data_IF_409479322239
#
_entry.id   IF_409479322239
#
_cell.length_a   1.000
_cell.length_b   1.000
_cell.length_c   1.000
_cell.angle_alpha   90.00
_cell.angle_beta   90.00
_cell.angle_gamma   90.00
#
_symmetry.space_group_name_H-M   'P 1'
#
loop_
_entity.id
_entity.type
_entity.pdbx_description
1 polymer ?
#
# COMPACT_ATOMS: atom_id res chain seq x y z
N UNK A 1 -4.50 11.98 -6.03
CA UNK A 1 -5.96 12.47 -6.80
C UNK A 1 -6.91 11.39 -6.43
N UNK A 2 -7.19 10.18 -5.95
CA UNK A 2 -8.15 9.68 -5.85
C UNK A 2 -8.48 9.78 -4.21
N UNK A 3 -7.37 9.96 -3.37
CA UNK A 3 -7.91 10.81 -1.76
C UNK A 3 -9.11 11.65 -1.70
N UNK A 4 -8.64 12.87 -2.41
CA UNK A 4 -9.84 13.87 -2.60
C UNK A 4 -10.96 13.23 -3.24
N UNK A 5 -11.16 12.39 -4.32
CA UNK A 5 -12.28 11.78 -4.52
C UNK A 5 -13.18 11.24 -2.83
N UNK A 6 -12.33 10.11 -2.71
CA UNK A 6 -12.90 9.70 -1.30
C UNK A 6 -13.45 10.87 -0.04
N UNK A 7 -12.74 11.82 -0.14
CA UNK A 7 -13.14 13.29 0.37
C UNK A 7 -14.11 13.87 0.19
N UNK A 8 -14.41 14.26 -1.04
CA UNK A 8 -15.41 14.65 -1.54
C UNK A 8 -16.53 13.53 -1.56
N UNK A 9 -16.65 12.33 -1.40
CA UNK A 9 -17.49 11.62 -1.48
C UNK A 9 -18.43 11.51 0.01
N UNK A 10 -17.66 11.76 1.00
CA UNK A 10 -17.38 11.62 2.39
C UNK A 10 -19.02 12.97 2.54
N UNK A 11 -18.39 14.01 2.00
CA UNK A 11 -19.27 15.33 2.15
C UNK A 11 -20.67 15.28 1.28
N UNK A 12 -20.45 14.44 -0.02
CA UNK A 12 -21.74 14.33 -0.25
C UNK A 12 -22.29 13.29 -0.34
N UNK A 13 -21.93 12.63 0.76
CA UNK A 13 -23.16 10.86 1.31
C UNK A 13 -23.52 12.00 2.59
N UNK A 14 -25.02 11.04 2.60
CA UNK A 14 -25.29 10.69 3.76
C UNK A 14 -25.09 10.35 5.14
N UNK A 15 -25.29 10.75 6.43
CA UNK A 15 -25.09 9.09 7.25
C UNK A 15 -25.37 8.61 7.05
N UNK A 16 -24.84 7.34 7.19
CA UNK A 16 -24.73 5.91 7.17
C UNK A 16 -24.85 5.45 5.69
N UNK A 17 -24.61 6.37 4.49
CA UNK A 17 -24.18 5.95 3.05
C UNK A 17 -23.22 4.98 2.99
N UNK A 18 -23.59 3.80 2.76
CA UNK A 18 -22.03 2.92 1.79
C UNK A 18 -21.92 3.63 0.54
N UNK A 19 -20.38 3.46 0.71
CA UNK A 19 -19.65 4.17 -0.23
C UNK A 19 -18.33 2.93 -0.56
N UNK A 20 -18.37 2.91 -2.28
CA UNK A 20 -17.01 2.21 -2.41
C UNK A 20 -16.53 2.10 -3.31
N UNK A 21 -15.15 2.16 -3.61
CA UNK A 21 -14.16 3.00 -4.71
C UNK A 21 -13.56 1.81 -4.86
N UNK A 22 -12.76 1.76 -6.11
CA UNK A 22 -11.86 0.92 -6.51
C UNK A 22 -10.35 2.03 -7.01
N UNK A 23 -9.21 1.42 -6.56
CA UNK A 23 -8.59 2.60 -6.91
C UNK A 23 -6.69 1.93 -5.91
N UNK A 24 -5.63 2.62 -6.01
CA UNK A 24 -4.29 2.03 -6.05
C UNK A 24 -3.93 1.27 -4.84
N UNK A 25 -3.32 0.29 -4.10
CA UNK A 25 -3.21 -0.07 -2.79
C UNK A 25 -2.08 0.33 -2.30
N UNK A 26 -1.47 1.59 -2.94
CA UNK A 26 -0.39 2.62 -2.40
C UNK A 26 -0.47 3.08 -1.33
N UNK A 27 -1.80 3.83 -1.08
CA UNK A 27 -1.86 4.27 0.35
C UNK A 27 -1.95 4.27 1.48
N UNK A 28 -2.12 2.34 1.37
CA UNK A 28 -2.24 1.37 2.54
C UNK A 28 -0.81 1.62 3.40
N UNK A 29 0.45 1.97 2.93
CA UNK A 29 1.60 1.91 3.64
C UNK A 29 2.65 2.96 3.14
N UNK A 30 2.25 4.01 2.23
CA UNK A 30 3.22 4.85 1.46
C UNK A 30 2.67 6.42 2.63
N UNK A 31 4.32 6.75 2.89
CA UNK A 31 4.13 7.82 3.79
C UNK A 31 3.54 9.51 3.51
N UNK A 32 3.07 9.26 2.35
CA UNK A 32 2.11 10.28 1.21
C UNK A 32 1.38 10.58 1.44
N UNK A 33 0.16 9.16 1.82
CA UNK A 33 -0.98 8.81 2.44
C UNK A 33 -1.51 8.89 3.91
N UNK A 34 -0.24 9.35 4.94
CA UNK A 34 -0.78 9.29 6.21
C UNK A 34 -1.76 10.14 6.78
N UNK A 35 -1.79 11.60 6.06
CA UNK A 35 -2.98 12.01 6.37
C UNK A 35 -4.32 11.22 5.58
N UNK A 36 -4.06 10.84 4.63
CA UNK A 36 -5.31 10.22 3.80
C UNK A 36 -5.77 8.86 4.99
N UNK A 37 -5.27 8.07 5.28
CA UNK A 37 -5.05 7.13 6.31
C UNK A 37 -6.37 7.43 7.81
N UNK A 38 -5.42 8.45 7.99
CA UNK A 38 -6.01 9.17 9.25
C UNK A 38 -7.45 9.64 9.25
N UNK A 39 -7.99 10.47 8.10
CA UNK A 39 -8.63 10.66 7.72
C UNK A 39 -10.09 9.80 7.75
N UNK A 40 -9.69 8.52 6.54
CA UNK A 40 -10.41 7.36 6.45
C UNK A 40 -10.74 6.82 7.78
N UNK A 41 -10.10 6.47 8.65
CA UNK A 41 -10.01 5.83 9.68
C UNK A 41 -10.31 6.03 10.63
N UNK A 42 -10.37 8.07 10.45
CA UNK A 42 -11.12 8.85 11.89
C UNK A 42 -12.91 9.06 10.79
N UNK A 43 -13.45 9.06 9.89
CA UNK A 43 -14.67 9.73 9.25
C UNK A 43 -15.16 8.14 8.83
N UNK A 44 -14.94 7.10 8.63
CA UNK A 44 -15.73 6.01 8.03
C UNK A 44 -15.50 4.60 8.83
N UNK A 45 -16.60 3.99 9.04
CA UNK A 45 -16.50 2.47 9.17
C UNK A 45 -15.98 1.69 7.97
N UNK A 46 -15.07 1.43 7.86
CA UNK A 46 -13.95 0.26 6.72
C UNK A 46 -14.92 -1.00 6.59
N UNK A 47 -15.65 -1.49 5.99
CA UNK A 47 -16.27 -3.01 5.98
C UNK A 47 -14.87 -4.04 5.91
N UNK A 48 -14.67 -3.86 4.57
CA UNK A 48 -14.18 -4.61 3.91
C UNK A 48 -12.73 -3.92 2.92
N UNK A 49 -11.77 -4.43 2.90
CA UNK A 49 -10.41 -4.36 1.63
C UNK A 49 -10.32 -6.21 1.09
N UNK A 50 -10.65 -5.00 -0.54
CA UNK A 50 -10.10 -6.60 -1.38
C UNK A 50 -9.24 -6.44 -2.13
N UNK A 51 -7.87 -6.78 -1.89
CA UNK A 51 -6.73 -7.05 -2.83
C UNK A 51 -6.93 -7.21 -3.96
N UNK A 52 -7.22 -6.69 -4.91
CA UNK A 52 -7.31 -7.75 -6.54
C UNK A 52 -5.95 -7.84 -7.15
N UNK A 53 -4.57 -7.16 -6.76
CA UNK A 53 -3.69 -7.41 -7.20
C UNK A 53 -3.17 -6.90 -8.27
N UNK A 54 -2.73 -7.08 -9.40
CA UNK A 54 -1.96 -6.67 -10.64
C UNK A 54 -3.06 -7.29 -11.71
N UNK A 55 -2.23 -6.50 -13.01
CA UNK A 55 -3.51 -6.76 -13.98
C UNK A 55 -4.79 -6.00 -14.03
N UNK A 56 -5.26 -5.85 -13.15
CA UNK A 56 -6.57 -5.59 -13.10
C UNK A 56 -7.31 -4.49 -14.47
N UNK A 57 -6.47 -3.10 -14.83
CA UNK A 57 -6.75 -2.67 -15.64
C UNK A 57 -5.70 -2.87 -16.35
N UNK A 58 -5.91 -2.77 -18.24
CA UNK A 58 -4.94 -2.75 -18.94
C UNK A 58 -3.60 -1.19 -18.89
N UNK A 59 -2.79 -1.54 -19.18
CA UNK A 59 -1.48 -0.69 -18.85
C UNK A 59 -1.77 0.15 -17.51
N UNK A 60 -2.14 -0.61 -16.77
CA UNK A 60 -1.88 -0.18 -15.02
C UNK A 60 -0.73 -1.72 -14.46
N UNK A 61 0.59 -0.83 -13.66
CA UNK A 61 1.42 -1.23 -13.34
C UNK A 61 1.45 -1.49 -11.85
N UNK A 62 0.16 -0.70 -11.23
CA UNK A 62 0.04 -0.90 -9.43
C UNK A 62 -1.17 -2.29 -9.16
N UNK A 63 -0.85 -2.43 -7.99
CA UNK A 63 -1.75 -3.09 -7.53
C UNK A 63 -3.37 -2.09 -6.90
N UNK A 64 -4.04 -2.86 -7.15
CA UNK A 64 -5.42 -2.42 -7.15
C UNK A 64 -6.06 -2.53 -5.68
N UNK A 65 -6.96 -2.08 -5.02
CA UNK A 65 -7.62 -2.51 -3.46
C UNK A 65 -8.93 -2.20 -4.13
N UNK A 66 -10.24 -2.87 -3.90
CA UNK A 66 -11.75 -2.04 -3.30
C UNK A 66 -12.16 -1.99 -1.76
N UNK A 67 -12.20 -1.25 -1.33
CA UNK A 67 -12.74 -0.88 -0.14
C UNK A 67 -13.87 0.16 -0.22
N UNK A 68 -14.79 -0.77 0.83
CA UNK A 68 -15.72 -0.68 1.35
C UNK A 68 -15.89 0.22 2.68
N UNK A 69 -16.83 1.57 2.70
CA UNK A 69 -17.30 2.09 3.75
C UNK A 69 -18.75 2.78 4.12
N UNK A 70 -18.87 2.82 4.89
CA UNK A 70 -20.13 4.08 5.46
C UNK A 70 -19.31 5.00 6.09
N UNK A 71 -20.16 6.07 5.73
CA UNK A 71 -19.94 7.11 6.47
C UNK A 71 -20.69 7.32 8.00
N UNK A 72 -19.23 6.94 8.54
CA UNK A 72 -20.16 6.46 10.50
C UNK A 72 -18.52 6.73 11.31
N UNK A 73 -18.33 7.69 11.97
CA UNK A 73 -17.65 8.26 12.87
C UNK A 73 -16.65 7.49 13.92
N UNK A 74 -17.47 6.22 14.08
CA UNK A 74 -16.88 5.19 14.88
C UNK A 74 -16.84 4.07 14.53
N UNK A 75 -16.29 2.61 14.93
CA UNK A 75 -16.32 1.61 13.89
C UNK A 75 -15.56 0.88 15.42
N UNK A 76 -16.12 -0.01 16.11
CA UNK A 76 -15.34 -0.81 17.10
C UNK A 76 -14.75 -2.39 16.19
N UNK A 77 -15.67 -2.32 15.07
CA UNK A 77 -15.27 -4.08 14.51
C UNK A 77 -14.35 -4.01 13.50
N UNK A 78 -13.54 -5.25 13.39
CA UNK A 78 -12.49 -5.68 12.55
C UNK A 78 -12.90 -4.99 11.16
N UNK A 79 -11.99 -4.55 10.10
CA UNK A 79 -12.32 -4.72 8.98
C UNK A 79 -11.88 -6.13 8.39
N UNK A 80 -12.63 -6.76 7.77
CA UNK A 80 -12.13 -8.35 6.84
C UNK A 80 -11.48 -7.73 5.62
N UNK A 81 -10.85 -8.65 5.75
CA UNK A 81 -9.60 -8.74 4.26
C UNK A 81 -9.97 -9.48 3.47
N UNK A 82 -9.95 -9.44 1.91
CA UNK A 82 -10.05 -10.36 0.94
C UNK A 82 -8.81 -10.54 0.03
N UNK A 83 -8.82 -11.64 -0.54
CA UNK A 83 -7.54 -11.67 -1.95
C UNK A 83 -8.74 -12.08 -3.28
N UNK A 84 -8.61 -11.31 -3.91
CA UNK A 84 -8.56 -12.10 -5.57
C UNK A 84 -8.00 -13.10 -5.90
N UNK A 85 -8.69 -14.36 -5.93
CA UNK A 85 -7.77 -15.14 -6.72
C UNK A 85 -8.63 -15.81 -8.19
N UNK A 86 -7.84 -15.76 -9.04
CA UNK A 86 -7.97 -16.75 -10.18
C UNK A 86 -7.66 -18.05 -10.31
N UNK A 87 -8.66 -19.07 -11.05
CA UNK A 87 -8.17 -20.06 -10.86
C UNK A 87 -7.72 -20.67 -12.36
N UNK A 88 -7.29 -21.86 -12.88
CA UNK A 88 -6.56 -21.93 -13.88
C UNK A 88 -7.34 -21.52 -15.34
N UNK A 89 -8.88 -22.41 -15.00
CA UNK A 89 -9.84 -21.22 -16.12
C UNK A 89 -10.47 -20.27 -16.18
N UNK A 90 -9.17 -19.22 -15.41
CA UNK A 90 -9.60 -17.65 -14.97
C UNK A 90 -10.90 -17.25 -14.55
N UNK A 91 -11.65 -18.18 -13.79
CA UNK A 91 -13.13 -18.08 -13.09
C UNK A 91 -12.26 -17.08 -11.84
N UNK A 92 -12.74 -16.01 -10.80
CA UNK A 92 -12.57 -14.88 -10.44
C UNK A 92 -13.09 -15.64 -8.95
N UNK A 93 -12.70 -15.69 -7.81
CA UNK A 93 -13.41 -15.79 -6.51
C UNK A 93 -12.70 -14.55 -5.66
N UNK A 94 -13.38 -14.63 -4.55
CA UNK A 94 -12.87 -13.65 -3.46
C UNK A 94 -12.52 -14.58 -2.29
N UNK A 95 -10.86 -14.82 -1.90
CA UNK A 95 -11.08 -15.27 -0.19
C UNK A 95 -10.87 -14.54 0.49
N UNK A 96 -11.43 -14.91 1.56
CA UNK A 96 -11.38 -14.10 2.94
C UNK A 96 -10.31 -14.98 3.78
N UNK A 97 -9.76 -13.59 3.86
CA UNK A 97 -7.98 -13.98 4.68
C UNK A 97 -8.72 -14.31 6.32
N UNK A 98 -8.20 -15.11 6.94
CA UNK A 98 -7.80 -15.69 8.28
C UNK A 98 -7.88 -14.24 9.22
N UNK A 99 -6.61 -13.59 8.86
CA UNK A 99 -6.84 -12.04 9.62
C UNK A 99 -7.64 -11.07 9.14
N UNK A 100 -8.18 -10.63 10.02
CA UNK A 100 -8.95 -9.59 10.43
C UNK A 100 -8.02 -8.08 10.71
N UNK A 101 -8.46 -7.06 9.99
CA UNK A 101 -7.36 -6.03 10.88
C UNK A 101 -8.30 -4.88 11.57
N UNK A 102 -7.72 -5.33 13.05
CA UNK A 102 -8.37 -4.84 13.87
C UNK A 102 -8.41 -3.10 13.75
N UNK A 103 -8.94 -1.89 14.60
CA UNK A 103 -9.10 -0.19 14.36
C UNK A 103 -7.67 0.13 15.15
N UNK A 104 -7.97 -0.73 16.37
CA UNK A 104 -7.25 -0.37 17.61
C UNK A 104 -5.54 -0.44 16.86
N UNK A 105 -5.17 -1.92 16.10
CA UNK A 105 -4.28 -2.07 15.67
C UNK A 105 -3.32 -1.15 14.54
N UNK A 106 -4.44 -0.16 13.61
CA UNK A 106 -4.02 0.80 12.86
C UNK A 106 -3.57 1.80 13.91
N UNK A 107 -4.63 2.39 14.62
CA UNK A 107 -4.47 3.35 15.26
C UNK A 107 -3.35 3.24 15.98
N UNK A 108 -2.67 2.08 16.69
CA UNK A 108 -1.14 2.03 17.39
C UNK A 108 -0.22 2.64 16.63
N UNK A 109 -0.49 2.64 15.20
CA UNK A 109 1.25 2.87 13.91
C UNK A 109 0.81 4.04 14.25
N UNK A 110 1.97 5.13 14.29
CA UNK A 110 2.75 6.42 14.48
C UNK A 110 1.77 6.97 12.83
N UNK A 111 1.35 6.30 11.65
CA UNK A 111 0.99 6.61 10.29
C UNK A 111 -0.34 6.06 9.84
N UNK A 112 -1.40 5.28 10.76
CA UNK A 112 -2.05 4.58 10.48
C UNK A 112 -2.05 3.66 9.79
N UNK A 113 -0.90 2.91 9.20
CA UNK A 113 -0.71 1.75 8.88
C UNK A 113 -1.88 0.52 8.37
N UNK A 114 -2.03 0.36 7.26
CA UNK A 114 -3.15 -1.14 7.10
C UNK A 114 -2.28 -2.06 6.35
N UNK A 115 -2.19 -3.07 6.64
CA UNK A 115 -1.77 -4.56 6.31
C UNK A 115 -2.00 -5.62 5.97
N UNK A 116 -1.92 -6.31 4.78
CA UNK A 116 -2.82 -7.83 4.97
C UNK A 116 -1.83 -9.04 5.02
N UNK A 117 -0.71 -8.29 5.58
CA UNK A 117 0.24 -9.54 6.55
C UNK A 117 -0.02 -9.38 8.20
N UNK A 118 -0.14 -10.23 8.99
CA UNK A 118 -0.24 -10.20 10.46
C UNK A 118 1.49 -10.09 10.91
N UNK A 119 0.89 -8.74 11.87
CA UNK A 119 1.97 -8.16 12.53
C UNK A 119 2.63 -9.76 13.25
N UNK A 120 3.69 -9.72 13.74
CA UNK A 120 4.67 -10.36 13.97
C UNK A 120 5.09 -9.47 15.25
N UNK A 121 4.26 -10.02 16.30
CA UNK A 121 4.96 -9.70 17.52
C UNK A 121 6.53 -9.89 18.32
N UNK A 122 7.34 -9.68 17.81
CA UNK A 122 8.45 -9.76 18.47
C UNK A 122 8.76 -9.58 20.03
N UNK A 123 9.32 -10.42 20.84
CA UNK A 123 9.31 -10.10 22.11
C UNK A 123 10.74 -9.75 22.62
N UNK A 124 11.02 -8.87 21.77
CA UNK A 124 12.39 -7.94 21.73
C UNK A 124 12.22 -6.82 21.86
N UNK A 125 13.19 -5.97 21.72
CA UNK A 125 13.18 -4.56 22.27
C UNK A 125 13.62 -4.22 20.75
N UNK A 126 12.90 -3.41 19.79
CA UNK A 126 13.31 -2.99 18.69
C UNK A 126 13.16 -1.59 18.46
N UNK A 127 14.53 -1.18 17.67
CA UNK A 127 14.79 0.42 17.41
C UNK A 127 13.57 0.38 15.89
N UNK A 128 13.11 1.42 15.71
CA UNK A 128 12.95 1.75 13.81
C UNK A 128 14.51 1.64 13.71
N UNK A 129 14.51 1.26 12.01
CA UNK A 129 15.70 1.25 11.50
C UNK A 129 16.18 2.67 10.63
N UNK A 130 15.25 3.60 10.48
CA UNK A 130 15.55 5.29 10.72
C UNK A 130 16.55 5.53 11.40
N UNK A 131 16.18 5.21 12.80
CA UNK A 131 17.05 5.53 14.16
C UNK A 131 18.69 5.33 13.83
N UNK A 132 18.62 4.19 13.06
CA UNK A 132 20.47 3.55 13.09
C UNK A 132 20.84 3.92 11.72
N UNK A 133 20.37 4.26 10.81
CA UNK A 133 20.89 4.52 9.17
C UNK A 133 19.81 5.62 8.87
N UNK A 134 20.47 5.97 7.56
CA UNK A 134 19.92 6.77 6.56
C UNK A 134 19.58 6.51 5.54
N UNK A 135 18.16 6.54 5.59
CA UNK A 135 18.05 6.12 3.77
C UNK A 135 18.07 7.17 2.68
N UNK A 136 18.91 7.28 1.82
CA UNK A 136 18.48 7.78 0.60
C UNK A 136 17.96 7.22 -0.96
N UNK A 137 17.61 7.24 -1.57
CA UNK A 137 17.27 6.80 -2.63
C UNK A 137 18.35 6.81 -3.78
N UNK A 138 18.65 5.71 -4.41
CA UNK A 138 19.77 5.61 -5.30
C UNK A 138 19.34 6.43 -6.84
N UNK A 139 20.72 6.41 -7.91
CA UNK A 139 19.82 6.68 -8.13
C UNK A 139 19.09 6.45 -9.88
N UNK A 140 18.28 7.33 -10.04
CA UNK A 140 17.08 6.54 -11.01
C UNK A 140 17.49 7.64 -12.30
N UNK A 141 18.12 6.90 -13.25
CA UNK A 141 17.78 7.51 -14.73
C UNK A 141 16.23 7.76 -15.43
N UNK A 142 16.30 8.78 -16.27
CA UNK A 142 15.08 9.55 -17.12
C UNK A 142 14.82 8.17 -18.25
N UNK A 143 16.40 7.92 -18.72
CA UNK A 143 16.41 6.72 -19.62
C UNK A 143 17.77 6.05 -19.39
N UNK A 144 16.97 4.42 -18.70
CA UNK A 144 18.35 3.93 -18.85
C UNK A 144 19.17 3.35 -19.88
N UNK A 145 18.75 3.26 -21.29
CA UNK A 145 19.16 2.93 -22.69
C UNK A 145 20.47 4.09 -22.91
N UNK A 146 20.17 5.30 -22.62
CA UNK A 146 20.84 6.45 -22.83
C UNK A 146 21.88 6.58 -22.20
N UNK A 147 21.65 6.12 -20.92
CA UNK A 147 22.80 6.96 -19.80
C UNK A 147 23.12 5.87 -19.10
N UNK A 148 23.20 4.19 -19.23
CA UNK A 148 24.13 3.32 -18.89
C UNK A 148 24.19 2.69 -19.65
N UNK A 149 25.14 2.49 -19.77
CA UNK A 149 26.51 1.89 -20.89
C UNK A 149 27.21 0.70 -19.58
N UNK A 150 27.78 0.02 -20.77
CA UNK A 150 28.57 -1.50 -20.08
C UNK A 150 30.10 -1.10 -20.18
N UNK A 151 30.58 0.01 -20.51
CA UNK A 151 31.95 0.65 -20.85
C UNK A 151 32.59 1.79 -19.81
N UNK A 152 33.32 2.26 -19.68
CA UNK A 152 33.81 3.48 -19.19
C UNK A 152 33.83 4.41 -20.75
N UNK A 153 33.19 5.15 -20.41
CA UNK A 153 33.06 6.51 -21.98
C UNK A 153 34.58 7.80 -21.17
N UNK A 154 34.68 8.01 -19.98
CA UNK A 154 35.59 9.06 -20.05
C UNK A 154 35.57 9.16 -18.20
N UNK A 155 36.13 10.14 -17.65
CA UNK A 155 36.59 9.84 -16.50
C UNK A 155 35.15 10.57 -15.18
N UNK A 156 33.99 10.94 -16.50
CA UNK A 156 32.79 11.81 -15.90
C UNK A 156 31.72 10.56 -15.34
N UNK A 157 32.26 9.11 -16.11
CA UNK A 157 32.15 7.69 -15.96
C UNK A 157 31.72 6.98 -14.82
N UNK A 158 31.04 6.62 -14.37
CA UNK A 158 30.91 6.41 -12.58
C UNK A 158 30.36 4.90 -12.46
N UNK A 159 30.87 4.00 -11.69
CA UNK A 159 30.53 2.55 -12.14
C UNK A 159 28.94 2.73 -11.29
N UNK A 160 27.99 2.17 -11.56
CA UNK A 160 26.92 2.12 -11.08
C UNK A 160 26.19 0.36 -10.51
N UNK A 161 26.18 0.58 -9.36
CA UNK A 161 25.46 -0.55 -8.79
C UNK A 161 24.11 -0.89 -9.24
N UNK A 162 23.45 -2.40 -9.67
CA UNK A 162 22.38 -2.60 -9.81
C UNK A 162 22.11 -3.97 -9.38
N UNK A 163 20.67 -4.03 -8.47
CA UNK A 163 19.95 -5.11 -7.57
C UNK A 163 20.55 -6.08 -8.08
N UNK A 164 20.73 -6.46 -9.84
CA UNK A 164 21.36 -7.79 -10.37
C UNK A 164 22.31 -8.12 -10.08
N UNK A 165 23.60 -6.91 -9.84
CA UNK A 165 24.56 -7.21 -9.51
C UNK A 165 25.64 -7.34 -8.01
N UNK A 166 23.97 -7.59 -7.26
CA UNK A 166 24.42 -7.32 -5.61
C UNK A 166 24.22 -9.33 -5.45
N UNK A 167 24.88 -9.88 -4.71
CA UNK A 167 24.42 -11.22 -4.43
C UNK A 167 24.48 -11.59 -2.53
N UNK A 168 23.29 -12.42 -2.81
CA UNK A 168 23.92 -12.75 -1.13
C UNK A 168 25.06 -12.83 -0.62
N UNK A 169 25.84 -12.30 0.52
CA UNK A 169 27.06 -12.32 0.88
C UNK A 169 28.17 -12.09 -0.13
N UNK A 170 27.95 -11.24 -1.21
CA UNK A 170 29.01 -10.72 -1.83
C UNK A 170 28.66 -9.74 -1.74
#
# INVERSE_FOLDING_TARGET
LYSVFIEKAHFLSKENAKICFIYPKTWMGSDSFSKYREFITNNFRIHNIINLGYGIFENATVSTVITVFTKLSISSNDILLYQLERNEKGQISFIQQDNKLPYSQIKSTPQFLFSFTKAVSLNIKTKPLKELVDFSLGIKTSDDKKFIIDYKKDDSTYLMLRGKNIRKYE
#
